data_IF_718958737516
#
_entry.id   IF_718958737516
#
_cell.length_a   1.000
_cell.length_b   1.000
_cell.length_c   1.000
_cell.angle_alpha   90.00
_cell.angle_beta   90.00
_cell.angle_gamma   90.00
#
_symmetry.space_group_name_H-M   'P 1'
#
loop_
_entity.id
_entity.type
_entity.pdbx_description
1 polymer ?
#
# COMPACT_ATOMS: atom_id res chain seq x y z
N UNK A 1 44.61 16.65 30.00
CA UNK A 1 43.19 16.30 30.38
C UNK A 1 43.16 16.12 28.61
N UNK A 2 42.85 14.71 28.87
CA UNK A 2 42.56 14.18 27.51
C UNK A 2 40.85 14.07 27.13
N UNK A 3 40.17 14.78 26.40
CA UNK A 3 38.83 14.68 25.89
C UNK A 3 38.80 14.22 24.90
N UNK A 4 38.55 12.51 25.56
CA UNK A 4 38.11 11.80 24.34
C UNK A 4 36.80 11.73 23.52
N UNK A 5 36.30 12.75 23.03
CA UNK A 5 35.17 12.93 21.91
C UNK A 5 34.43 11.28 21.55
N UNK A 6 33.46 11.16 22.28
CA UNK A 6 32.74 9.83 22.01
C UNK A 6 31.65 10.11 21.33
N UNK A 7 32.13 10.16 19.73
CA UNK A 7 31.17 10.23 18.60
C UNK A 7 30.50 9.22 19.15
N UNK A 8 29.06 9.22 19.53
CA UNK A 8 27.83 8.69 19.36
C UNK A 8 27.42 8.50 17.61
N UNK A 9 28.01 7.25 17.08
CA UNK A 9 27.31 7.17 16.08
C UNK A 9 25.59 6.75 16.15
N UNK A 10 24.79 7.60 16.29
CA UNK A 10 23.53 7.02 15.88
C UNK A 10 22.86 6.53 14.94
N UNK A 11 23.15 4.76 15.08
CA UNK A 11 22.87 3.66 14.04
C UNK A 11 21.52 3.85 13.99
N UNK A 12 20.74 5.18 12.62
CA UNK A 12 19.81 4.32 12.67
C UNK A 12 19.67 2.84 12.51
N UNK A 13 18.65 2.11 12.94
CA UNK A 13 18.45 0.41 12.79
C UNK A 13 17.07 0.99 12.11
N UNK A 14 16.88 1.13 11.05
CA UNK A 14 15.69 1.09 10.45
C UNK A 14 15.21 -0.64 10.63
N UNK A 15 14.25 -0.74 11.58
CA UNK A 15 13.77 -2.14 11.98
C UNK A 15 12.80 -2.26 10.35
N UNK A 16 13.43 -3.33 9.83
CA UNK A 16 12.50 -4.04 8.60
C UNK A 16 11.36 -4.21 8.90
N UNK A 17 10.10 -3.25 9.27
CA UNK A 17 8.83 -4.00 9.67
C UNK A 17 8.04 -3.93 8.46
N UNK A 18 7.17 -5.25 8.63
CA UNK A 18 6.81 -5.68 7.68
C UNK A 18 5.25 -5.39 7.04
N UNK A 19 5.39 -4.58 5.68
CA UNK A 19 4.44 -3.59 4.71
C UNK A 19 4.92 -2.02 4.64
N UNK A 20 6.17 -2.25 5.12
CA UNK A 20 7.10 -0.95 4.57
C UNK A 20 6.93 -0.63 3.49
N UNK A 21 7.72 -0.94 2.88
CA UNK A 21 7.88 -0.53 1.75
C UNK A 21 7.57 -2.04 0.77
N UNK A 22 8.48 -1.54 -0.77
CA UNK A 22 8.29 -3.36 -1.50
C UNK A 22 9.53 -4.19 -1.28
N UNK A 23 10.32 -3.92 -0.54
CA UNK A 23 11.46 -4.54 -0.17
C UNK A 23 11.17 -5.17 1.44
N UNK A 24 10.31 -5.02 1.83
CA UNK A 24 9.53 -5.33 2.98
C UNK A 24 7.80 -5.29 2.87
N UNK A 25 6.95 -5.93 2.25
CA UNK A 25 6.06 -5.77 2.41
C UNK A 25 5.50 -6.56 2.90
N UNK A 26 4.03 -6.69 3.36
CA UNK A 26 2.93 -7.94 3.84
C UNK A 26 2.55 -8.57 2.72
N UNK A 27 3.33 -9.77 2.70
CA UNK A 27 3.12 -10.53 1.72
C UNK A 27 2.14 -11.71 1.98
N UNK A 28 0.75 -11.58 0.79
CA UNK A 28 -0.49 -12.34 0.95
C UNK A 28 -0.07 -13.60 0.11
N UNK A 29 -0.17 -14.57 0.49
CA UNK A 29 0.42 -15.76 -0.11
C UNK A 29 -0.95 -16.84 -0.21
N UNK A 30 -2.31 -16.32 0.00
CA UNK A 30 -3.22 -17.02 -0.33
C UNK A 30 -4.82 -15.69 -0.28
N UNK A 31 -5.76 -16.32 -1.44
CA UNK A 31 -7.01 -15.69 -0.91
C UNK A 31 -7.96 -16.45 -0.81
N UNK A 32 -9.16 -16.35 0.03
CA UNK A 32 -9.47 -14.76 1.08
C UNK A 32 -7.95 -14.32 1.58
N UNK A 33 -7.85 -13.11 1.69
CA UNK A 33 -6.98 -12.86 2.82
C UNK A 33 -7.92 -11.08 3.24
N UNK A 34 -7.90 -11.06 4.68
CA UNK A 34 -8.40 -10.39 5.35
C UNK A 34 -6.92 -9.82 6.23
N UNK A 35 -7.25 -8.29 6.30
CA UNK A 35 -6.24 -7.88 7.90
C UNK A 35 -7.03 -6.30 8.48
N UNK A 36 -6.67 -6.05 9.68
CA UNK A 36 -6.55 -4.65 10.50
C UNK A 36 -5.54 -4.06 10.25
N UNK A 37 -4.79 -2.88 10.26
CA UNK A 37 -4.14 -2.44 10.35
C UNK A 37 -3.97 -0.68 10.42
N UNK A 38 -2.87 -0.06 9.95
CA UNK A 38 -2.75 1.37 9.85
C UNK A 38 -1.40 1.42 9.57
N UNK A 39 -1.65 2.78 8.66
CA UNK A 39 -0.34 3.15 7.67
C UNK A 39 0.64 4.14 8.68
N UNK A 40 0.08 4.65 9.89
CA UNK A 40 0.94 5.05 10.95
C UNK A 40 2.34 4.31 11.23
N UNK A 41 3.43 5.14 10.75
CA UNK A 41 4.53 4.76 11.66
C UNK A 41 5.64 4.10 10.64
N UNK A 42 4.69 3.39 8.90
CA UNK A 42 5.25 3.14 8.22
C UNK A 42 6.05 4.35 7.29
N UNK A 43 6.12 5.52 7.48
CA UNK A 43 6.56 6.67 6.94
C UNK A 43 5.73 6.58 4.81
N UNK A 44 6.45 7.64 4.63
CA UNK A 44 6.35 8.14 3.36
C UNK A 44 7.54 7.38 2.28
N UNK A 45 7.40 6.57 1.74
CA UNK A 45 8.55 6.10 0.81
C UNK A 45 7.73 6.29 -0.77
N UNK A 46 6.83 6.44 -1.03
CA UNK A 46 6.26 6.52 -2.50
C UNK A 46 5.25 7.88 -2.33
N UNK A 47 5.74 8.90 -3.20
CA UNK A 47 5.41 10.54 -3.46
C UNK A 47 4.19 10.23 -4.75
N UNK A 48 4.66 9.21 -5.78
CA UNK A 48 4.41 9.75 -7.02
C UNK A 48 3.33 8.20 -7.49
N UNK A 49 2.20 9.09 -7.60
CA UNK A 49 0.84 7.78 -8.12
C UNK A 49 0.77 7.89 -9.44
N UNK A 50 -0.64 7.15 -9.88
CA UNK A 50 -1.32 6.86 -11.30
C UNK A 50 -1.92 8.38 -11.55
N UNK A 51 -1.67 9.25 -12.31
CA UNK A 51 -1.94 10.53 -12.96
C UNK A 51 -1.52 11.69 -12.08
N UNK A 52 -0.19 11.40 -11.11
CA UNK A 52 0.19 12.56 -10.13
C UNK A 52 -0.53 12.86 -9.08
N UNK A 53 -1.31 11.69 -8.11
CA UNK A 53 -2.19 12.08 -7.71
C UNK A 53 -1.83 12.58 -6.20
N UNK A 54 -2.61 13.23 -5.56
CA UNK A 54 -2.04 13.90 -4.31
C UNK A 54 -2.42 12.93 -3.06
N UNK A 55 -3.21 11.63 -3.41
CA UNK A 55 -3.56 10.55 -2.03
C UNK A 55 -2.44 9.22 -2.33
N UNK A 56 -1.25 9.75 -2.46
CA UNK A 56 -0.10 9.18 -2.09
C UNK A 56 1.13 10.23 -1.57
N UNK A 57 0.91 10.81 -0.42
CA UNK A 57 1.52 11.79 -0.28
C UNK A 57 2.06 12.02 1.58
N UNK A 58 1.20 10.36 2.63
CA UNK A 58 0.86 10.27 3.67
C UNK A 58 1.85 9.22 3.80
N UNK A 59 1.67 8.32 5.15
CA UNK A 59 2.23 7.23 5.10
C UNK A 59 1.50 5.86 4.57
N UNK A 60 2.88 5.11 3.60
CA UNK A 60 2.49 3.55 3.01
C UNK A 60 1.96 2.54 3.65
N UNK A 61 1.33 1.87 3.42
CA UNK A 61 1.38 0.40 3.63
C UNK A 61 1.72 -0.27 2.69
N UNK A 62 2.15 -1.42 2.68
CA UNK A 62 2.57 -1.94 1.13
C UNK A 62 2.52 -3.30 1.60
N UNK A 63 1.28 -4.14 0.26
CA UNK A 63 0.96 -5.35 0.51
C UNK A 63 1.57 -6.04 -0.93
N UNK A 64 2.16 -6.85 -0.82
CA UNK A 64 2.83 -7.89 -2.18
C UNK A 64 2.06 -8.94 -2.40
N UNK A 65 1.61 -9.49 -3.83
CA UNK A 65 0.36 -10.44 -3.88
C UNK A 65 1.33 -10.81 -5.64
N UNK A 66 1.36 -12.26 -5.71
CA UNK A 66 1.74 -13.06 -6.79
C UNK A 66 0.78 -13.97 -7.03
N UNK A 67 -0.33 -14.10 -7.57
CA UNK A 67 -1.50 -15.18 -7.69
C UNK A 67 -0.74 -16.51 -8.51
N UNK A 68 -1.93 -17.32 -7.93
CA UNK A 68 -1.32 -18.72 -8.19
C UNK A 68 -1.23 -18.92 -9.93
N UNK A 69 -2.55 -18.53 -10.39
CA UNK A 69 -3.04 -18.50 -11.93
C UNK A 69 -3.41 -17.23 -12.12
N UNK A 70 -3.85 -17.11 -13.28
CA UNK A 70 -4.40 -15.66 -13.43
C UNK A 70 -5.90 -15.95 -13.36
N UNK A 71 -6.45 -14.69 -12.42
CA UNK A 71 -7.47 -14.37 -11.66
C UNK A 71 -8.05 -13.55 -12.13
N UNK A 72 -9.17 -12.52 -11.57
CA UNK A 72 -9.80 -11.19 -10.90
C UNK A 72 -9.77 -11.80 -9.58
N UNK A 73 -9.52 -10.36 -9.21
CA UNK A 73 -9.73 -9.92 -7.98
C UNK A 73 -10.33 -8.75 -7.68
N UNK A 74 -10.80 -8.92 -6.35
CA UNK A 74 -12.15 -7.50 -5.62
C UNK A 74 -11.46 -7.41 -4.28
N UNK A 75 -11.00 -5.78 -3.85
CA UNK A 75 -10.42 -5.68 -3.12
C UNK A 75 -11.51 -4.44 -2.71
N UNK A 76 -11.51 -4.93 -1.17
CA UNK A 76 -12.41 -4.52 -0.36
C UNK A 76 -11.42 -3.42 0.48
N UNK A 77 -11.40 -1.91 1.10
CA UNK A 77 -10.73 -1.19 2.18
C UNK A 77 -12.25 -0.61 2.91
N UNK A 78 -12.15 -0.53 4.32
CA UNK A 78 -12.80 0.06 5.28
C UNK A 78 -11.93 0.23 6.17
N UNK A 79 -12.76 1.09 7.16
CA UNK A 79 -12.54 1.58 9.12
C UNK A 79 -10.92 2.32 8.72
N UNK A 80 -11.41 3.27 7.20
CA UNK A 80 -10.73 4.38 7.04
C UNK A 80 -10.93 5.80 6.84
N UNK A 81 -9.76 6.57 7.48
CA UNK A 81 -9.86 8.09 8.00
C UNK A 81 -10.07 8.63 5.89
N UNK A 82 -10.46 10.14 6.47
CA UNK A 82 -11.43 10.51 5.22
C UNK A 82 -9.55 10.91 4.32
N UNK A 83 -9.71 11.26 2.85
CA UNK A 83 -8.33 11.32 1.85
C UNK A 83 -7.81 10.39 1.91
N UNK A 84 -8.63 9.34 2.00
CA UNK A 84 -7.67 7.41 1.45
C UNK A 84 -7.47 7.64 0.43
N UNK A 85 -6.32 6.73 -0.20
CA UNK A 85 -6.19 6.19 -1.61
C UNK A 85 -5.55 4.55 -1.35
N UNK A 86 -6.29 3.41 -2.42
CA UNK A 86 -6.08 2.03 -2.50
C UNK A 86 -5.27 2.07 -3.71
N UNK A 87 -3.93 1.45 -4.21
CA UNK A 87 -3.49 1.38 -5.11
C UNK A 87 -3.53 0.29 -5.54
N UNK A 88 -3.08 -0.34 -7.27
CA UNK A 88 -2.63 -1.53 -7.27
C UNK A 88 -1.83 -1.21 -8.62
N UNK A 89 -0.40 -1.59 -8.56
CA UNK A 89 0.21 -1.51 -9.12
C UNK A 89 1.54 -2.93 -9.78
N UNK A 90 1.65 -3.15 -11.00
CA UNK A 90 2.66 -4.39 -12.04
C UNK A 90 3.71 -4.38 -11.12
N UNK A 91 4.36 -3.33 -10.20
CA UNK A 91 6.05 -3.36 -9.80
C UNK A 91 5.53 -2.17 -8.61
N UNK A 92 6.82 -2.26 -8.17
CA UNK A 92 7.06 -1.48 -7.32
C UNK A 92 6.20 0.03 -7.58
N UNK A 93 6.04 1.34 -6.80
CA UNK A 93 5.71 2.61 -7.45
C UNK A 93 7.49 3.73 -7.66
N UNK A 94 8.27 3.40 -6.99
CA UNK A 94 9.47 3.87 -7.58
C UNK A 94 10.26 3.19 -8.76
N UNK A 95 9.59 1.70 -9.26
CA UNK A 95 10.36 1.53 -10.50
C UNK A 95 9.84 1.88 -12.00
N UNK A 96 11.02 2.34 -12.66
CA UNK A 96 10.64 2.71 -13.80
C UNK A 96 9.67 2.08 -14.65
N UNK A 97 8.69 3.07 -15.54
CA UNK A 97 7.69 2.25 -16.08
C UNK A 97 6.96 1.65 -15.16
N UNK A 98 6.53 1.51 -13.76
CA UNK A 98 4.95 1.50 -12.91
C UNK A 98 3.71 1.28 -13.82
N UNK A 99 3.42 0.40 -13.79
CA UNK A 99 1.79 0.87 -14.18
C UNK A 99 0.57 0.56 -13.41
N UNK A 100 0.10 1.50 -12.88
CA UNK A 100 -1.06 1.45 -12.05
C UNK A 100 -2.04 0.62 -12.32
N UNK A 101 -2.56 -0.91 -12.52
CA UNK A 101 -3.70 -1.65 -13.13
C UNK A 101 -4.79 -0.91 -12.16
N UNK A 102 -5.45 -0.81 -11.78
CA UNK A 102 -6.34 0.42 -10.66
C UNK A 102 -5.98 0.79 -9.50
N UNK A 103 -6.53 1.99 -9.55
CA UNK A 103 -6.95 2.86 -8.14
C UNK A 103 -8.39 3.12 -7.92
N UNK A 104 -8.55 4.15 -6.64
CA UNK A 104 -8.97 4.74 -6.17
C UNK A 104 -9.42 5.59 -4.78
N UNK A 105 -10.09 6.68 -4.75
CA UNK A 105 -9.42 7.60 -3.98
C UNK A 105 -10.45 7.86 -3.47
N UNK A 106 -10.92 8.56 -1.88
CA UNK A 106 -12.12 8.42 -0.79
C UNK A 106 -11.49 9.44 -0.42
N UNK A 107 -12.31 11.24 -0.72
CA UNK A 107 -12.10 12.06 0.55
C UNK A 107 -12.78 11.66 1.58
N UNK A 108 -14.17 10.98 1.78
CA UNK A 108 -14.73 10.88 2.64
C UNK A 108 -14.13 9.43 3.81
N UNK A 109 -13.04 9.06 3.12
CA UNK A 109 -13.04 7.74 3.45
C UNK A 109 -13.45 6.32 3.00
N UNK A 110 -13.30 5.22 3.47
CA UNK A 110 -13.71 4.11 3.41
C UNK A 110 -14.36 3.73 1.26
N UNK A 111 -13.21 4.02 0.43
CA UNK A 111 -13.07 4.03 -0.56
C UNK A 111 -14.10 2.30 -0.99
N UNK A 112 -14.71 3.00 -2.36
CA UNK A 112 -15.87 1.79 -2.95
C UNK A 112 -14.74 0.69 -3.18
N UNK A 113 -15.70 -0.38 -3.28
CA UNK A 113 -14.44 -1.75 -3.63
C UNK A 113 -13.76 -1.42 -5.15
N UNK A 114 -12.28 -1.82 -5.42
CA UNK A 114 -11.94 -2.38 -6.30
C UNK A 114 -12.43 -3.48 -6.84
N UNK A 115 -13.23 -3.66 -7.92
CA UNK A 115 -13.78 -4.77 -8.37
C UNK A 115 -13.12 -6.00 -9.77
N UNK A 116 -13.06 -6.55 -9.36
CA UNK A 116 -12.91 -7.48 -11.02
C UNK A 116 -11.70 -7.00 -11.44
N UNK A 117 -10.87 -7.11 -11.22
CA UNK A 117 -9.72 -6.00 -11.59
C UNK A 117 -8.56 -8.04 -11.87
N UNK A 118 -8.05 -7.49 -13.18
CA UNK A 118 -7.39 -8.82 -13.57
C UNK A 118 -6.19 -8.80 -13.12
N UNK A 119 -5.49 -10.11 -12.78
CA UNK A 119 -4.13 -10.26 -11.90
C UNK A 119 -3.54 -11.38 -13.01
N UNK A 120 -2.17 -11.14 -13.38
CA UNK A 120 -1.37 -12.74 -14.05
C UNK A 120 -0.47 -13.35 -13.21
N UNK A 121 -0.06 -14.59 -13.47
CA UNK A 121 0.33 -15.45 -12.13
C UNK A 121 2.00 -15.52 -12.34
N UNK A 122 2.38 -14.37 -13.65
CA UNK A 122 3.62 -14.53 -13.95
C UNK A 122 4.10 -12.62 -13.35
N UNK A 123 2.96 -12.39 -12.70
CA UNK A 123 3.27 -10.43 -12.21
C UNK A 123 3.09 -10.65 -10.54
N UNK A 124 4.36 -10.13 -9.87
CA UNK A 124 3.88 -9.57 -8.46
C UNK A 124 3.40 -8.33 -8.88
N UNK A 125 1.88 -8.13 -7.57
CA UNK A 125 1.53 -6.71 -7.91
C UNK A 125 2.04 -6.31 -6.25
N UNK A 126 1.93 -5.08 -6.23
CA UNK A 126 2.04 -4.35 -5.14
C UNK A 126 0.38 -3.66 -4.88
N UNK A 127 -0.05 -3.61 -3.93
CA UNK A 127 -1.20 -3.15 -3.46
C UNK A 127 -0.31 -1.77 -2.02
N UNK A 128 -0.88 -0.54 -2.39
CA UNK A 128 -0.81 0.26 -1.61
C UNK A 128 -1.78 1.26 -0.66
N UNK A 129 -1.82 1.33 0.63
CA UNK A 129 -3.01 2.10 1.09
C UNK A 129 -2.21 3.50 1.48
N UNK A 130 -2.40 4.51 1.20
CA UNK A 130 -2.31 5.99 1.65
C UNK A 130 -3.12 6.80 1.81
N UNK A 131 -2.79 8.20 1.91
CA UNK A 131 -3.52 9.78 1.89
C UNK A 131 -3.06 10.71 1.20
N UNK A 132 -3.95 11.19 1.50
CA UNK A 132 -3.53 12.88 0.91
C UNK A 132 -3.42 13.56 2.21
N UNK A 133 -2.12 14.07 2.45
CA UNK A 133 -1.37 14.48 3.51
C UNK A 133 -1.02 15.57 2.79
N UNK A 134 -2.17 17.14 3.81
CA UNK A 134 -2.14 17.87 3.50
C UNK A 134 -1.55 18.57 4.95
N UNK A 135 -0.49 19.34 4.54
CA UNK A 135 0.53 20.14 5.77
C UNK A 135 0.91 18.96 7.07
N UNK A 136 0.56 17.67 7.13
CA UNK A 136 0.74 16.95 8.09
C UNK A 136 -0.65 16.60 9.06
N UNK A 137 -1.63 16.90 8.17
CA UNK A 137 -3.13 16.83 9.01
C UNK A 137 -3.32 15.31 8.86
N UNK A 138 -3.52 14.89 7.41
CA UNK A 138 -3.71 13.47 7.11
C UNK A 138 -2.39 12.77 7.02
N UNK A 139 -1.23 12.33 7.76
CA UNK A 139 -0.33 11.61 7.20
C UNK A 139 -0.50 10.59 7.69
N UNK A 140 -1.57 9.46 8.09
CA UNK A 140 -1.93 8.11 7.89
C UNK A 140 -3.38 7.99 8.02
N UNK A 141 -3.75 6.61 7.88
CA UNK A 141 -5.04 6.28 8.24
C UNK A 141 -4.73 4.62 8.53
N UNK A 142 -6.34 4.46 9.64
CA UNK A 142 -6.34 2.75 9.95
C UNK A 142 -6.99 2.58 8.83
N UNK A 143 -7.01 0.86 8.56
CA UNK A 143 -7.84 -0.05 7.70
C UNK A 143 -8.04 -0.98 8.12
N UNK A 144 -8.86 -1.67 7.45
CA UNK A 144 -9.44 -3.34 7.45
C UNK A 144 -9.69 -3.36 5.96
N UNK A 145 -8.78 -4.61 5.30
CA UNK A 145 -8.58 -5.08 3.85
C UNK A 145 -9.24 -6.20 3.89
N UNK A 146 -9.73 -6.59 2.67
CA UNK A 146 -10.11 -8.00 2.39
C UNK A 146 -10.21 -7.89 0.64
N UNK A 147 -9.36 -9.04 0.72
CA UNK A 147 -9.47 -9.31 -0.80
C UNK A 147 -9.84 -10.70 -1.15
N UNK A 148 -10.48 -10.96 -2.17
CA UNK A 148 -11.17 -11.98 -2.83
C UNK A 148 -10.90 -12.75 -4.06
N UNK A 149 -10.91 -13.87 -4.72
CA UNK A 149 -10.67 -14.21 -6.00
C UNK A 149 -12.43 -13.62 -6.46
N UNK A 150 -12.54 -12.77 -7.60
CA UNK A 150 -14.19 -12.49 -7.92
C UNK A 150 -14.29 -13.66 -9.58
N UNK A 151 -15.47 -13.87 -8.72
CA UNK A 151 -16.13 -14.68 -10.03
C UNK A 151 -17.41 -13.83 -10.75
N UNK A 152 -16.49 -14.02 -12.35
CA UNK A 152 -17.87 -13.46 -13.01
C UNK A 152 -19.52 -14.22 -12.86
N UNK A 153 -19.92 -13.35 -11.92
CA UNK A 153 -21.49 -14.06 -12.64
C UNK A 153 -21.65 -14.18 -13.70
N UNK A 154 -21.44 -14.61 -14.83
CA UNK A 154 -22.04 -14.66 -16.11
C UNK A 154 -23.31 -14.45 -15.56
N UNK A 155 -24.09 -13.91 -15.64
CA UNK A 155 -25.79 -13.46 -15.49
C UNK A 155 -26.65 -13.54 -16.80
#
# INVERSE_FOLDING_TARGET
MAFCLFVFFLIFSSFAQVGKDCSNPMIINSLPFTMSGTTNGFGMDYQVGPNNTTYMTGNDYVFSFQPAYDMKISITLSNTNSVCGLFLADSCPDAPGVHYVSYIEAPSGNPPVMTNVQVYSDTIYYIIIDTWNVANLFPSTTFNISIVQAYNIDL
#
